data_IF_077285798563
#
_entry.id   IF_077285798563
#
_cell.length_a   1.000
_cell.length_b   1.000
_cell.length_c   1.000
_cell.angle_alpha   90.00
_cell.angle_beta   90.00
_cell.angle_gamma   90.00
#
_symmetry.space_group_name_H-M   'P 1'
#
loop_
_entity.id
_entity.type
_entity.pdbx_description
1 polymer ?
#
# COMPACT_ATOMS: atom_id res chain seq x y z
N UNK A 1 -10.37 2.70 7.44
CA UNK A 1 -9.91 4.20 7.38
C UNK A 1 -9.68 4.91 8.57
N UNK A 2 -10.46 4.81 9.85
CA UNK A 2 -10.74 6.03 11.05
C UNK A 2 -9.74 5.30 11.82
N UNK A 3 -9.47 3.49 11.72
CA UNK A 3 -8.52 2.53 12.81
C UNK A 3 -6.99 3.50 12.54
N UNK A 4 -6.79 3.18 11.19
CA UNK A 4 -5.52 3.45 10.31
C UNK A 4 -5.12 4.86 10.68
N UNK A 5 -6.39 5.84 10.76
CA UNK A 5 -5.57 7.51 10.93
C UNK A 5 -5.48 7.55 12.74
N UNK A 6 -6.27 6.71 13.80
CA UNK A 6 -6.04 6.89 15.06
C UNK A 6 -4.36 5.96 15.60
N UNK A 7 -4.46 4.92 14.80
CA UNK A 7 -3.17 4.04 15.10
C UNK A 7 -2.05 3.81 14.34
N UNK A 8 -2.34 4.15 13.19
CA UNK A 8 -0.81 4.34 11.92
C UNK A 8 -0.21 5.19 12.72
N UNK A 9 1.26 4.77 12.45
CA UNK A 9 2.57 5.04 12.72
C UNK A 9 2.66 6.31 11.18
N UNK A 10 3.16 7.60 12.17
CA UNK A 10 3.25 8.45 11.15
C UNK A 10 4.19 8.72 10.25
N UNK A 11 5.34 7.61 10.75
CA UNK A 11 6.25 7.21 9.79
C UNK A 11 6.47 6.01 8.89
N UNK A 12 5.13 4.97 9.20
CA UNK A 12 4.97 4.01 8.26
C UNK A 12 5.58 4.01 7.02
N UNK A 13 6.01 3.22 6.67
CA UNK A 13 6.00 3.42 5.28
C UNK A 13 5.42 2.56 4.30
N UNK A 14 5.02 1.40 4.85
CA UNK A 14 3.50 0.59 4.66
C UNK A 14 1.99 1.44 5.20
N UNK A 15 1.47 0.83 3.69
CA UNK A 15 0.16 1.03 4.26
C UNK A 15 -0.57 0.64 5.49
N UNK A 16 -1.24 1.92 6.44
CA UNK A 16 -2.00 1.72 7.41
C UNK A 16 -3.30 0.45 7.43
N UNK A 17 -3.76 0.57 6.06
CA UNK A 17 -4.88 0.03 5.39
C UNK A 17 -4.71 -0.94 4.89
N UNK A 18 -4.96 -2.17 4.94
CA UNK A 18 -5.07 -3.21 3.54
C UNK A 18 -6.40 -4.13 3.91
N UNK A 19 -7.39 -4.00 2.78
CA UNK A 19 -8.23 -4.43 2.81
C UNK A 19 -7.99 -5.76 1.68
N UNK A 20 -7.98 -7.20 2.44
CA UNK A 20 -8.48 -8.30 1.75
C UNK A 20 -9.94 -7.97 1.24
N UNK A 21 -10.12 -8.69 0.11
CA UNK A 21 -11.43 -9.08 -0.45
C UNK A 21 -11.56 -10.00 -0.95
N UNK A 22 -12.77 -11.02 -0.19
CA UNK A 22 -12.81 -12.88 -0.78
C UNK A 22 -13.58 -12.51 -2.31
N UNK A 23 -13.20 -13.07 -3.65
CA UNK A 23 -13.89 -12.62 -4.24
C UNK A 23 -15.39 -13.08 -4.56
N UNK A 24 -16.15 -13.89 -3.44
CA UNK A 24 -17.49 -13.76 -3.19
C UNK A 24 -18.12 -13.38 -2.79
N UNK A 25 -17.62 -12.17 -1.76
CA UNK A 25 -18.58 -11.74 -1.02
C UNK A 25 -19.40 -9.96 -1.77
N UNK A 26 -19.25 -9.95 -2.69
CA UNK A 26 -20.52 -8.84 -3.55
C UNK A 26 -20.39 -7.19 -2.80
N UNK A 27 -19.77 -7.31 -1.84
CA UNK A 27 -19.30 -5.55 -0.68
C UNK A 27 -19.16 -5.12 -1.86
N UNK A 28 -19.62 -3.33 -1.52
CA UNK A 28 -18.72 -2.30 -2.48
C UNK A 28 -17.33 -2.33 -1.76
N UNK A 29 -16.49 -1.52 -2.61
CA UNK A 29 -15.00 -1.17 -2.06
C UNK A 29 -14.94 -0.02 -1.33
N UNK A 30 -14.26 -0.33 -0.14
CA UNK A 30 -14.42 1.14 0.70
C UNK A 30 -13.48 2.08 -0.01
N UNK A 31 -14.01 3.67 0.97
CA UNK A 31 -13.15 4.55 0.30
C UNK A 31 -12.62 5.06 1.57
N UNK A 32 -11.90 5.85 1.42
CA UNK A 32 -10.81 6.91 2.43
C UNK A 32 -11.76 8.02 2.93
N UNK A 33 -12.80 7.92 2.80
CA UNK A 33 -13.77 9.63 2.98
C UNK A 33 -13.51 10.66 2.56
N UNK A 34 -13.19 11.17 3.72
CA UNK A 34 -12.60 13.07 4.06
C UNK A 34 -11.06 12.38 4.32
N UNK A 35 -10.29 11.80 4.88
CA UNK A 35 -9.01 11.26 5.55
C UNK A 35 -8.12 11.59 4.51
N UNK A 36 -8.45 11.85 3.01
CA UNK A 36 -7.50 11.69 2.40
C UNK A 36 -6.90 10.47 1.69
N UNK A 37 -6.35 10.54 0.53
CA UNK A 37 -5.41 9.14 0.08
C UNK A 37 -4.83 7.90 0.69
N UNK A 38 -3.87 8.90 2.04
CA UNK A 38 -3.33 8.13 3.19
C UNK A 38 -4.23 7.02 3.96
N UNK A 39 -5.16 7.63 4.25
CA UNK A 39 -5.93 5.95 4.43
C UNK A 39 -6.99 4.97 3.77
N UNK A 40 -6.77 5.83 2.49
CA UNK A 40 -7.51 4.54 1.66
C UNK A 40 -7.23 3.09 1.43
N UNK A 41 -8.09 2.47 1.25
CA UNK A 41 -7.44 0.87 1.46
C UNK A 41 -6.58 0.33 0.02
N UNK A 42 -5.64 -0.58 0.45
CA UNK A 42 -5.40 -1.36 -0.59
C UNK A 42 -6.10 -2.60 -0.42
N UNK A 43 -6.80 -2.29 -1.87
CA UNK A 43 -7.68 -3.94 -1.97
C UNK A 43 -6.90 -4.90 -2.89
N UNK A 44 -6.86 -6.36 -1.78
CA UNK A 44 -5.90 -7.20 -2.16
C UNK A 44 -7.10 -8.21 -2.32
N UNK A 45 -7.63 -8.46 -3.82
CA UNK A 45 -8.64 -9.91 -4.42
C UNK A 45 -8.20 -10.73 -4.57
N UNK A 46 -7.11 -10.99 -5.85
CA UNK A 46 -6.70 -11.88 -6.36
C UNK A 46 -5.72 -12.57 -5.64
N UNK A 47 -4.48 -11.72 -5.03
CA UNK A 47 -3.32 -12.35 -4.75
C UNK A 47 -3.21 -11.70 -3.33
N UNK A 48 -2.24 -12.42 -2.26
CA UNK A 48 -1.81 -11.74 -0.91
C UNK A 48 -0.53 -10.60 -1.48
N UNK A 49 -0.05 -10.90 -2.42
CA UNK A 49 0.87 -10.39 -3.06
C UNK A 49 0.41 -9.24 -3.94
N UNK A 50 0.69 -7.86 -3.79
CA UNK A 50 0.15 -6.32 -4.53
C UNK A 50 1.05 -6.70 -5.74
N UNK A 51 0.11 -6.21 -7.23
CA UNK A 51 0.51 -6.52 -8.29
C UNK A 51 1.76 -5.86 -8.65
N UNK A 52 3.07 -6.48 -9.35
CA UNK A 52 3.52 -4.98 -9.56
C UNK A 52 4.66 -4.16 -8.60
N UNK A 53 4.69 -5.69 -7.28
CA UNK A 53 5.65 -5.08 -6.06
C UNK A 53 7.09 -5.12 -6.30
N UNK A 54 7.22 -5.70 -7.16
CA UNK A 54 8.85 -5.77 -7.84
C UNK A 54 9.39 -5.27 -8.77
N UNK A 55 10.32 -4.30 -8.64
CA UNK A 55 10.90 -3.55 -9.44
C UNK A 55 10.75 -4.48 -10.87
N UNK A 56 11.05 -3.99 -12.12
CA UNK A 56 11.40 -4.66 -13.39
C UNK A 56 13.11 -4.94 -13.26
N UNK A 57 13.52 -6.21 -13.88
CA UNK A 57 14.72 -6.50 -13.95
C UNK A 57 15.99 -5.25 -14.55
N UNK A 58 15.14 -4.78 -15.92
CA UNK A 58 15.95 -3.85 -16.72
C UNK A 58 16.18 -2.38 -15.92
N UNK A 59 15.52 -2.30 -14.28
CA UNK A 59 15.21 -0.76 -14.29
C UNK A 59 16.62 -0.56 -13.04
N UNK A 60 17.29 -1.27 -12.91
CA UNK A 60 18.34 -0.95 -11.57
C UNK A 60 17.69 -0.20 -10.02
N UNK A 61 18.21 -0.32 -9.04
CA UNK A 61 17.97 0.28 -7.81
C UNK A 61 18.06 1.80 -8.01
N UNK A 62 19.16 2.11 -8.48
CA UNK A 62 19.46 3.42 -8.93
C UNK A 62 18.57 4.69 -9.20
N UNK A 63 18.45 4.17 -11.00
CA UNK A 63 17.57 4.92 -11.84
C UNK A 63 15.92 4.35 -11.35
N UNK A 64 15.55 3.98 -10.49
CA UNK A 64 14.27 3.82 -9.63
C UNK A 64 14.14 4.75 -8.70
N UNK A 65 15.29 4.86 -7.79
CA UNK A 65 15.12 5.99 -7.14
C UNK A 65 15.72 7.45 -7.74
N UNK A 66 16.11 7.96 -8.91
CA UNK A 66 16.47 8.79 -8.67
C UNK A 66 15.23 9.71 -9.92
N UNK A 67 14.46 8.58 -10.42
CA UNK A 67 13.40 8.96 -11.13
C UNK A 67 12.04 9.04 -10.14
N UNK A 68 11.67 8.22 -8.75
CA UNK A 68 11.25 8.62 -7.98
C UNK A 68 11.36 10.08 -7.42
N UNK A 69 12.84 10.33 -7.05
CA UNK A 69 13.48 12.03 -6.76
C UNK A 69 12.90 13.23 -7.81
N UNK A 70 13.38 12.75 -9.08
CA UNK A 70 12.69 13.72 -9.80
C UNK A 70 11.30 14.03 -10.07
N UNK A 71 10.70 12.72 -9.82
CA UNK A 71 8.79 13.10 -9.89
C UNK A 71 8.86 13.45 -8.44
N UNK A 72 9.53 13.94 -7.35
CA UNK A 72 8.99 14.72 -6.08
C UNK A 72 9.49 15.84 -6.25
N UNK A 73 10.56 15.90 -7.01
CA UNK A 73 11.03 17.98 -7.45
C UNK A 73 10.14 18.18 -8.28
N UNK A 74 9.47 17.41 -9.21
CA UNK A 74 8.41 17.93 -10.51
C UNK A 74 7.36 18.60 -9.18
N UNK A 75 6.51 17.45 -8.44
CA UNK A 75 5.28 17.74 -7.79
C UNK A 75 5.48 18.47 -6.48
N UNK A 76 6.68 18.81 -6.19
CA UNK A 76 7.11 20.37 -4.87
C UNK A 76 6.77 21.51 -5.83
N UNK A 77 7.38 21.48 -6.64
CA UNK A 77 7.39 22.66 -7.77
C UNK A 77 6.15 23.23 -8.03
N UNK A 78 5.29 21.95 -8.81
CA UNK A 78 4.21 22.03 -8.91
C UNK A 78 2.95 22.61 -8.32
N UNK A 79 3.15 21.68 -6.41
CA UNK A 79 1.90 22.05 -5.60
C UNK A 79 2.50 23.51 -5.06
N UNK A 80 3.60 24.12 -5.22
CA UNK A 80 4.06 25.13 -5.23
C UNK A 80 3.07 26.71 -5.56
N UNK A 81 2.43 27.36 -4.28
CA UNK A 81 1.11 28.33 -5.21
C UNK A 81 0.17 27.96 -5.51
N UNK A 82 -0.06 26.66 -5.31
CA UNK A 82 -1.46 26.07 -5.49
C UNK A 82 -2.30 25.31 -4.26
N UNK A 83 -1.87 25.92 -2.95
CA UNK A 83 -2.13 25.02 -1.61
C UNK A 83 -3.11 25.46 -1.25
N UNK A 84 -4.20 26.15 -1.78
CA UNK A 84 -6.15 26.89 -1.20
C UNK A 84 -7.26 26.00 -1.81
N UNK A 85 -6.86 24.98 -3.10
CA UNK A 85 -7.48 24.17 -3.69
C UNK A 85 -7.61 22.53 -3.95
N UNK A 86 -6.11 22.04 -3.57
CA UNK A 86 -5.91 20.88 -4.19
C UNK A 86 -5.58 19.55 -3.39
N UNK A 87 -6.42 19.13 -2.61
CA UNK A 87 -6.41 18.07 -1.78
C UNK A 87 -5.90 16.78 -2.25
N UNK A 88 -6.45 16.92 -3.84
CA UNK A 88 -6.04 15.55 -5.04
C UNK A 88 -4.73 15.46 -5.31
N UNK A 89 -4.31 17.28 -5.11
CA UNK A 89 -2.35 16.51 -5.67
C UNK A 89 -1.60 16.18 -4.99
N UNK A 90 -1.96 16.53 -3.11
CA UNK A 90 -1.40 15.75 -2.28
C UNK A 90 -1.63 14.28 -1.84
N UNK A 91 -3.06 13.98 -2.42
CA UNK A 91 -3.22 12.59 -2.88
C UNK A 91 -1.99 11.46 -3.27
N UNK A 92 -2.15 12.35 -4.94
CA UNK A 92 -0.96 11.40 -5.75
C UNK A 92 0.24 11.70 -4.70
N UNK A 93 0.68 12.45 -4.78
CA UNK A 93 2.02 12.30 -4.13
C UNK A 93 1.94 11.26 -3.22
N UNK A 94 1.14 11.04 -1.84
CA UNK A 94 1.39 9.99 -0.76
C UNK A 94 1.03 8.65 -1.57
N UNK A 95 0.17 8.27 -2.45
CA UNK A 95 0.35 7.13 -3.42
C UNK A 95 1.46 6.80 -3.95
N UNK A 96 2.24 7.41 -3.91
CA UNK A 96 3.27 6.76 -4.90
C UNK A 96 5.08 6.78 -3.71
N UNK A 97 4.79 7.44 -2.52
CA UNK A 97 5.37 7.23 -1.49
C UNK A 97 4.99 5.62 -0.57
N UNK A 98 3.60 5.51 -0.91
CA UNK A 98 3.60 4.55 -0.32
C UNK A 98 3.84 3.11 -1.30
N UNK A 99 3.89 3.35 -2.71
CA UNK A 99 4.42 2.45 -3.32
C UNK A 99 5.99 1.98 -2.88
N UNK A 100 6.71 2.75 -2.90
CA UNK A 100 8.00 2.42 -2.24
C UNK A 100 8.00 1.76 -1.13
N UNK A 101 7.09 2.06 -0.09
CA UNK A 101 7.61 1.64 1.10
C UNK A 101 6.38 0.26 0.88
N UNK A 102 5.57 -0.24 0.13
CA UNK A 102 4.97 -1.39 -0.23
C UNK A 102 6.16 -2.02 -1.10
N UNK A 103 7.12 -1.57 -1.90
CA UNK A 103 8.13 -2.61 -2.29
C UNK A 103 8.88 -2.87 -1.73
N UNK A 104 9.36 -2.34 -0.71
CA UNK A 104 10.58 -2.78 0.22
C UNK A 104 9.72 -3.42 1.34
N UNK A 105 8.47 -3.61 1.85
CA UNK A 105 7.87 -4.50 2.27
C UNK A 105 7.38 -5.92 1.69
N UNK A 106 7.75 -6.60 0.56
CA UNK A 106 6.82 -7.42 -0.45
C UNK A 106 7.36 -8.95 0.90
N UNK A 107 8.31 -9.07 1.71
CA UNK A 107 8.08 -10.04 3.15
C UNK A 107 7.14 -10.11 3.51
N UNK A 108 6.47 -8.74 4.11
CA UNK A 108 5.34 -8.76 5.04
C UNK A 108 4.17 -9.46 4.23
N UNK A 109 4.02 -9.92 3.16
CA UNK A 109 3.17 -10.46 2.66
C UNK A 109 3.06 -11.88 1.86
N UNK A 110 4.10 -12.62 2.00
CA UNK A 110 5.15 -13.96 2.31
C UNK A 110 4.88 -14.66 3.01
N UNK A 111 3.78 -15.15 3.12
CA UNK A 111 3.31 -16.12 3.64
C UNK A 111 4.15 -17.09 4.33
N UNK A 112 4.84 -17.36 3.08
CA UNK A 112 5.97 -18.66 3.34
C UNK A 112 6.69 -18.66 4.05
N UNK A 113 7.49 -17.03 4.69
CA UNK A 113 8.19 -17.11 5.90
C UNK A 113 8.11 -17.00 7.00
N UNK A 114 6.57 -17.49 6.93
CA UNK A 114 5.98 -17.75 8.33
C UNK A 114 6.42 -19.39 8.92
N UNK A 115 6.52 -19.81 10.12
CA UNK A 115 6.34 -21.06 10.62
C UNK A 115 4.91 -21.91 9.99
N UNK A 116 6.15 -23.52 9.63
CA UNK A 116 4.79 -24.62 9.42
C UNK A 116 3.96 -25.07 10.05
N UNK A 117 3.93 -24.54 11.80
CA UNK A 117 3.08 -24.88 13.06
C UNK A 117 2.13 -23.21 13.04
N UNK A 118 2.70 -22.53 12.55
CA UNK A 118 1.34 -21.30 12.50
C UNK A 118 0.45 -21.52 11.36
N UNK A 119 1.80 -21.68 10.20
CA UNK A 119 0.38 -22.14 8.98
C UNK A 119 -0.43 -23.27 9.21
N UNK A 120 -0.46 -24.09 10.04
CA UNK A 120 -1.08 -25.50 9.60
C UNK A 120 -1.95 -25.03 11.19
N UNK A 121 -1.59 -23.86 11.84
CA UNK A 121 -2.92 -23.74 13.28
C UNK A 121 -3.93 -22.63 12.31
N UNK A 122 -4.04 -21.77 11.70
CA UNK A 122 -4.80 -21.07 10.70
C UNK A 122 -5.49 -21.66 9.75
N UNK A 123 -4.94 -22.83 9.09
CA UNK A 123 -5.26 -24.15 7.97
C UNK A 123 -4.52 -23.28 6.68
N UNK A 124 -5.12 -24.22 5.69
CA UNK A 124 -5.24 -23.76 4.40
C UNK A 124 -6.02 -22.73 3.86
N UNK A 125 -7.28 -22.42 4.19
CA UNK A 125 -8.34 -21.38 3.66
C UNK A 125 -7.54 -19.83 3.34
N UNK A 126 -8.35 -19.39 2.00
CA UNK A 126 -7.69 -17.84 2.02
C UNK A 126 -8.15 -17.30 3.02
N UNK A 127 -9.30 -16.95 3.79
CA UNK A 127 -9.40 -16.62 4.70
C UNK A 127 -8.64 -16.70 6.11
N UNK A 128 -7.87 -17.79 6.30
CA UNK A 128 -6.87 -18.08 7.12
C UNK A 128 -5.93 -17.57 6.91
N UNK A 129 -5.33 -17.65 5.42
CA UNK A 129 -4.10 -17.39 4.92
C UNK A 129 -4.01 -15.70 5.05
N UNK A 130 -5.10 -15.11 4.83
CA UNK A 130 -5.68 -13.71 4.60
C UNK A 130 -5.07 -13.19 6.29
N UNK A 131 -5.46 -13.85 7.33
CA UNK A 131 -5.30 -13.56 8.69
C UNK A 131 -3.45 -13.51 8.95
N UNK A 132 -2.49 -13.77 8.50
CA UNK A 132 -1.35 -14.38 8.59
C UNK A 132 -0.68 -13.26 8.20
N UNK A 133 -1.11 -12.37 7.35
CA UNK A 133 -0.62 -10.88 6.95
C UNK A 133 -1.24 -9.43 7.38
#
# INVERSE_FOLDING_TARGET
AIIARELGRADSQVPDYVSFYTSTEGRRKGTSGFLGARFAPMFLSDSMIPPNIRRLEAVSDIDHRERADLRDLLARRFTQGRQSRNNVLGSHTSAYQRVRGIMASEKLFNIEDEPTAVREKYGPTQFSQQCLV
#
